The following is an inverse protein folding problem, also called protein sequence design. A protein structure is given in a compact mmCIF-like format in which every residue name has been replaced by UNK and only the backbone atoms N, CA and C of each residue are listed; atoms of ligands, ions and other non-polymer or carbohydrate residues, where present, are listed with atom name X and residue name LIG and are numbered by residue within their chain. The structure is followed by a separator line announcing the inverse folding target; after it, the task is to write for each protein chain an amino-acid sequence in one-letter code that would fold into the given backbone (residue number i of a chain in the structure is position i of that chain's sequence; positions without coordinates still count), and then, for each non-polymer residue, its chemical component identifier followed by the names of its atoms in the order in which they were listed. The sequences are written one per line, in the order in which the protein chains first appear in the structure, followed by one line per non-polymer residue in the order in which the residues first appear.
data_IF_227908362913
#
_entry.id   IF_227908362913
#
_cell.length_a   1.000
_cell.length_b   1.000
_cell.length_c   1.000
_cell.angle_alpha   90.00
_cell.angle_beta   90.00
_cell.angle_gamma   90.00
#
_symmetry.space_group_name_H-M   'P 1'
#
loop_
_entity.id
_entity.type
_entity.pdbx_description
1 polymer ?
#
# COMPACT_ATOMS: atom_id res chain seq x y z
N UNK A 1 -18.72 12.27 -4.62
CA UNK A 1 -17.41 12.35 -3.99
C UNK A 1 -17.53 11.85 -2.18
N UNK A 2 -18.63 12.03 -1.46
CA UNK A 2 -18.62 11.37 -0.03
C UNK A 2 -18.38 10.01 -0.46
N UNK A 3 -18.31 9.09 -1.07
CA UNK A 3 -18.41 8.08 -1.61
C UNK A 3 -17.25 7.69 -1.72
N UNK A 4 -16.40 8.27 -2.48
CA UNK A 4 -14.86 8.04 -2.48
C UNK A 4 -14.37 8.03 -1.07
N UNK A 5 -14.35 9.40 -0.57
CA UNK A 5 -13.66 10.00 0.61
C UNK A 5 -13.79 8.72 1.72
N UNK A 6 -15.16 8.31 1.42
CA UNK A 6 -15.85 7.06 2.75
C UNK A 6 -15.00 6.01 1.86
N UNK A 7 -15.13 5.51 1.17
CA UNK A 7 -14.10 4.24 0.83
C UNK A 7 -12.91 4.35 1.19
N UNK A 8 -12.06 5.04 0.81
CA UNK A 8 -10.69 5.69 1.84
C UNK A 8 -10.85 5.17 3.23
N UNK A 9 -11.55 5.93 3.59
CA UNK A 9 -11.49 5.85 5.02
C UNK A 9 -11.53 4.79 5.66
N UNK A 10 -12.13 4.17 4.71
CA UNK A 10 -12.80 2.68 5.36
C UNK A 10 -11.68 1.88 5.20
N UNK A 11 -11.02 2.03 3.93
CA UNK A 11 -9.15 0.88 3.76
C UNK A 11 -8.15 1.37 5.13
N UNK A 12 -8.24 2.54 4.75
CA UNK A 12 -7.56 3.40 6.35
C UNK A 12 -7.80 2.46 7.65
N UNK A 13 -8.93 2.67 7.70
CA UNK A 13 -9.47 2.27 9.15
C UNK A 13 -9.52 0.34 9.21
N UNK A 14 -9.85 0.06 7.94
CA UNK A 14 -9.43 -1.65 8.11
C UNK A 14 -8.42 -2.29 7.88
N UNK A 15 -7.21 -1.30 7.53
CA UNK A 15 -5.92 -1.60 8.14
C UNK A 15 -5.30 -1.30 9.34
N UNK A 16 -6.00 -0.46 9.95
CA UNK A 16 -5.78 0.26 10.96
C UNK A 16 -6.37 -0.96 12.24
N UNK A 17 -7.24 -1.47 12.05
CA UNK A 17 -7.34 -2.73 12.80
C UNK A 17 -6.97 -3.99 12.64
N UNK A 18 -6.02 -3.98 11.27
CA UNK A 18 -5.39 -5.38 11.14
C UNK A 18 -4.03 -5.27 11.73
N UNK A 19 -2.93 -3.92 11.58
CA UNK A 19 -1.73 -3.91 12.49
C UNK A 19 -2.28 -4.21 13.81
N UNK A 20 -3.52 -4.09 14.45
CA UNK A 20 -3.68 -4.07 15.52
C UNK A 20 -3.95 -5.40 16.11
N UNK A 21 -4.83 -5.97 15.23
CA UNK A 21 -5.07 -7.71 15.38
C UNK A 21 -3.81 -8.19 14.99
N UNK A 22 -2.81 -8.32 14.07
CA UNK A 22 -1.16 -9.14 14.04
C UNK A 22 -0.48 -8.58 15.28
N UNK A 23 -0.51 -7.33 15.62
CA UNK A 23 0.22 -7.53 16.83
C UNK A 23 -0.05 -8.29 17.85
N UNK A 24 -1.46 -8.87 17.66
CA UNK A 24 -1.86 -9.45 19.18
C UNK A 24 -1.50 -10.60 19.06
N UNK A 25 -0.96 -11.26 18.13
CA UNK A 25 -0.14 -12.72 17.55
C UNK A 25 1.19 -12.87 17.53
N UNK A 26 1.66 -11.69 17.24
CA UNK A 26 3.12 -11.64 16.49
C UNK A 26 3.79 -11.51 17.99
N UNK A 27 4.86 -12.38 17.98
CA UNK A 27 6.07 -12.54 19.11
C UNK A 27 6.90 -11.35 19.37
N UNK A 28 6.67 -10.39 20.76
CA UNK A 28 7.40 -9.29 20.57
C UNK A 28 8.84 -9.19 20.86
N UNK A 29 9.56 -8.34 20.34
CA UNK A 29 10.69 -8.59 19.93
C UNK A 29 11.49 -9.82 19.17
N UNK A 30 10.75 -10.34 18.39
CA UNK A 30 11.27 -11.59 17.47
C UNK A 30 10.44 -11.63 16.42
N UNK A 31 9.82 -10.64 16.04
CA UNK A 31 8.97 -10.48 14.48
C UNK A 31 9.33 -9.64 13.85
N UNK A 32 9.13 -9.51 12.39
CA UNK A 32 8.86 -8.92 11.25
C UNK A 32 7.68 -8.87 10.82
N UNK A 33 7.68 -7.86 10.31
CA UNK A 33 5.90 -8.40 9.43
C UNK A 33 6.34 -7.14 8.40
N UNK A 34 5.84 -7.62 7.02
CA UNK A 34 6.07 -6.67 5.80
C UNK A 34 4.80 -7.10 4.76
N UNK A 35 4.74 -5.75 4.33
CA UNK A 35 3.37 -5.51 3.51
C UNK A 35 3.96 -4.86 2.17
N UNK A 36 3.13 -5.63 1.03
CA UNK A 36 3.41 -5.22 0.02
C UNK A 36 2.30 -4.46 -0.37
N UNK A 37 2.12 -3.06 -0.99
CA UNK A 37 1.23 -2.24 -1.34
C UNK A 37 1.74 -1.59 -2.85
N UNK A 38 0.81 -1.07 -3.48
CA UNK A 38 1.13 -0.62 -4.67
C UNK A 38 -0.20 1.32 -4.15
N UNK A 39 0.62 2.21 -4.30
CA UNK A 39 -0.08 3.83 -4.16
C UNK A 39 -0.98 3.76 -5.30
N UNK A 40 -1.85 3.99 -4.94
CA UNK A 40 -2.98 4.16 -5.78
C UNK A 40 -3.46 5.78 -6.79
N UNK A 41 -4.09 6.22 -7.23
CA UNK A 41 -4.52 7.37 -7.49
C UNK A 41 -6.30 7.09 -7.12
N UNK A 42 -6.85 8.08 -6.72
CA UNK A 42 -7.98 8.26 -6.37
C UNK A 42 -8.39 9.78 -7.03
N UNK A 43 -9.06 10.08 -8.05
CA UNK A 43 -9.44 11.09 -8.12
C UNK A 43 -8.37 11.78 -8.57
N UNK A 44 -7.40 11.25 -9.36
CA UNK A 44 -6.31 12.02 -9.96
C UNK A 44 -5.59 12.40 -8.89
N UNK A 45 -5.98 11.87 -7.41
CA UNK A 45 -4.97 12.32 -6.30
C UNK A 45 -3.53 10.94 -6.25
N UNK A 46 -2.51 10.88 -6.00
CA UNK A 46 -2.18 9.82 -5.61
C UNK A 46 -1.87 9.64 -4.09
N UNK A 47 -2.81 8.89 -3.63
CA UNK A 47 -2.77 8.42 -2.07
C UNK A 47 -1.15 7.38 -1.66
N UNK A 48 -0.52 8.37 -0.95
CA UNK A 48 0.68 7.72 -0.29
C UNK A 48 0.52 6.51 1.04
N UNK A 49 -0.11 5.33 0.21
CA UNK A 49 -0.43 4.34 1.13
C UNK A 49 0.79 3.59 1.85
N UNK A 50 1.66 3.98 1.06
CA UNK A 50 3.42 2.99 1.88
C UNK A 50 3.75 4.25 2.89
N UNK A 51 3.33 5.44 2.58
CA UNK A 51 3.94 6.18 4.21
C UNK A 51 2.42 6.20 5.04
N UNK A 52 1.63 6.31 4.70
CA UNK A 52 0.22 6.15 5.73
C UNK A 52 0.02 4.83 6.51
N UNK A 53 0.83 3.83 5.99
CA UNK A 53 0.25 2.47 7.04
C UNK A 53 1.67 2.25 7.55
N UNK A 54 2.84 3.30 7.62
CA UNK A 54 3.81 3.31 8.64
C UNK A 54 3.47 3.97 9.88
N UNK A 55 2.53 5.11 9.55
CA UNK A 55 2.51 5.72 10.75
C UNK A 55 0.81 4.98 11.70
N UNK A 56 0.04 4.09 10.75
CA UNK A 56 -0.92 3.52 11.36
C UNK A 56 -0.28 2.15 12.04
N UNK A 57 1.08 1.67 12.01
CA UNK A 57 1.36 0.52 12.41
C UNK A 57 2.47 1.02 13.58
N UNK A 58 2.78 2.23 13.69
CA UNK A 58 3.01 2.95 14.94
C UNK A 58 2.76 2.65 16.32
N UNK A 59 1.23 2.94 15.79
CA UNK A 59 0.30 2.83 17.27
C UNK A 59 0.22 1.48 17.73
N UNK A 60 0.70 0.47 17.15
CA UNK A 60 0.83 -0.59 18.07
C UNK A 60 1.86 -1.27 18.10
N UNK A 61 3.21 -0.63 18.39
CA UNK A 61 4.37 -1.23 18.60
C UNK A 61 5.77 -1.32 17.50
N UNK A 62 4.69 -1.39 16.60
CA UNK A 62 5.59 -1.99 15.29
C UNK A 62 6.71 -0.60 14.99
N UNK A 63 8.22 -1.10 14.62
CA UNK A 63 9.08 -0.11 14.44
C UNK A 63 9.27 -0.23 12.87
N UNK A 64 9.48 0.81 12.31
CA UNK A 64 9.44 0.76 11.01
C UNK A 64 11.03 0.50 10.58
N UNK A 65 11.58 -0.37 9.48
CA UNK A 65 12.94 -0.73 9.02
C UNK A 65 13.17 0.13 7.71
N UNK A 66 12.31 -0.18 6.38
CA UNK A 66 12.40 0.40 5.48
C UNK A 66 11.60 -0.21 5.12
N UNK A 67 11.44 0.60 3.77
CA UNK A 67 10.81 0.52 2.34
C UNK A 67 11.51 0.10 1.47
N UNK A 68 11.42 -1.28 0.19
CA UNK A 68 11.90 -1.48 -0.85
C UNK A 68 11.01 -1.02 -1.53
N UNK A 69 11.48 -0.53 -2.52
CA UNK A 69 10.74 0.19 -3.67
C UNK A 69 11.16 -0.94 -5.15
N UNK A 70 10.10 -1.82 -5.68
CA UNK A 70 9.89 -2.68 -6.47
C UNK A 70 9.27 -2.04 -8.22
N UNK A 71 9.86 -2.18 -9.32
CA UNK A 71 8.93 -2.15 -10.01
C UNK A 71 8.43 -3.31 -10.78
N UNK A 72 6.89 -3.01 -11.30
CA UNK A 72 6.58 -4.13 -11.69
C UNK A 72 6.68 -4.76 -13.06
N UNK A 73 7.10 -5.20 -13.68
CA UNK A 73 7.52 -5.48 -15.44
C UNK A 73 6.80 -6.19 -15.44
N UNK A 74 5.85 -6.89 -15.97
CA UNK A 74 5.56 -7.43 -16.64
C UNK A 74 3.81 -6.82 -16.33
N UNK A 75 3.59 -5.77 -17.01
CA UNK A 75 2.25 -5.32 -17.01
C UNK A 75 1.96 -5.18 -18.50
N UNK A 76 1.66 -6.66 -19.46
CA UNK A 76 1.59 -6.29 -20.58
C UNK A 76 -0.10 -6.56 -20.69
N UNK A 77 -0.12 -7.15 -19.90
CA UNK A 77 -1.63 -7.27 -20.18
C UNK A 77 -2.70 -6.19 -19.48
N UNK A 78 -1.64 -5.33 -18.81
CA UNK A 78 -2.65 -4.10 -18.78
C UNK A 78 -2.32 -3.12 -19.89
N UNK A 79 -1.52 -2.93 -20.15
CA UNK A 79 -1.27 -2.10 -21.30
C UNK A 79 -2.51 -2.45 -22.95
N UNK A 80 -2.41 -3.87 -22.97
CA UNK A 80 -3.08 -4.55 -23.69
C UNK A 80 -4.91 -3.46 -23.75
N UNK A 81 -4.79 -3.84 -22.19
CA UNK A 81 -6.54 -3.44 -22.26
C UNK A 81 -7.49 -2.59 -22.38
N UNK A 82 -5.89 -0.79 -22.34
CA UNK A 82 -6.09 0.42 -22.83
C UNK A 82 -6.82 0.69 -24.21
N UNK A 83 -7.68 0.84 -24.21
CA UNK A 83 -8.26 0.54 -25.69
C UNK A 83 -7.50 1.60 -26.52
N UNK A 84 -7.10 2.76 -26.09
CA UNK A 84 -5.91 3.50 -26.41
C UNK A 84 -4.53 3.06 -26.62
N UNK A 85 -4.56 2.52 -25.80
CA UNK A 85 -3.05 1.89 -26.16
C UNK A 85 -2.10 2.55 -25.97
N UNK A 86 -2.56 3.77 -25.64
CA UNK A 86 -1.18 4.53 -25.53
C UNK A 86 -0.43 4.30 -24.54
N UNK A 87 0.47 4.48 -24.96
CA UNK A 87 1.96 3.87 -23.89
C UNK A 87 1.71 4.90 -23.01
N UNK A 88 1.39 6.07 -22.52
CA UNK A 88 1.95 6.89 -22.11
C UNK A 88 0.89 7.22 -21.09
N UNK A 89 -0.23 6.33 -21.27
CA UNK A 89 -1.28 6.55 -19.86
C UNK A 89 -1.01 5.53 -19.08
N UNK A 90 -0.61 4.23 -19.54
CA UNK A 90 -0.54 3.60 -18.56
C UNK A 90 0.33 3.49 -18.18
N UNK A 91 -0.02 3.83 -17.28
CA UNK A 91 0.12 3.89 -16.39
C UNK A 91 1.04 3.69 -15.50
N UNK A 92 1.25 4.39 -15.66
CA UNK A 92 2.63 4.46 -14.20
C UNK A 92 1.75 4.23 -13.00
N UNK A 93 1.28 4.54 -12.76
CA UNK A 93 0.14 4.24 -11.48
C UNK A 93 0.63 2.82 -10.75
N UNK A 94 0.46 1.97 -11.76
CA UNK A 94 0.85 0.41 -11.01
C UNK A 94 1.62 -0.39 -11.51
N UNK A 95 2.52 0.82 -11.77
CA UNK A 95 4.30 -0.08 -12.15
C UNK A 95 5.22 -0.43 -11.31
N UNK A 96 4.61 0.61 -9.41
CA UNK A 96 5.98 0.67 -9.30
C UNK A 96 5.24 -0.52 -7.35
N UNK A 97 5.36 -1.35 -7.04
CA UNK A 97 5.31 -1.42 -5.87
C UNK A 97 6.17 -1.15 -4.16
N UNK A 98 5.63 -1.08 -3.35
CA UNK A 98 6.16 -1.08 -2.06
C UNK A 98 6.13 -1.80 -1.20
N UNK A 99 7.66 -2.50 -0.65
CA UNK A 99 7.25 -3.46 0.65
C UNK A 99 7.71 -2.93 1.74
N UNK A 100 7.00 -2.52 2.64
CA UNK A 100 7.07 -2.00 3.68
C UNK A 100 7.17 -3.11 4.86
N UNK A 101 8.62 -2.74 5.40
CA UNK A 101 9.08 -4.16 6.19
C UNK A 101 9.15 -3.06 8.10
N UNK A 102 8.66 -3.75 8.97
CA UNK A 102 8.76 -3.57 10.40
C UNK A 102 9.42 -4.13 11.04
N UNK A 103 9.75 -4.31 12.57
CA UNK A 103 10.14 -5.18 13.05
C UNK A 103 9.19 -4.80 14.19
N UNK A 104 9.20 -6.16 15.26
CA UNK A 104 7.92 -6.11 16.13
C UNK A 104 8.54 -6.56 17.36
#
# INVERSE_FOLDING_TARGET
HFERARDVFAFYSDLDQCFEQISKILKKGESHCCFVVANRRVRRELMPTDKIIVELAKKYGFRYKETIYRKIINKAFSSKNTPENITNHRDETMNDESIVVWEY
#
